data_IF_231443611742
#
_entry.id   IF_231443611742
#
_cell.length_a   1.000
_cell.length_b   1.000
_cell.length_c   1.000
_cell.angle_alpha   90.00
_cell.angle_beta   90.00
_cell.angle_gamma   90.00
#
_symmetry.space_group_name_H-M   'P 1'
#
loop_
_entity.id
_entity.type
_entity.pdbx_description
1 polymer ?
#
# COMPACT_ATOMS: atom_id res chain seq x y z
N UNK A 1 -12.20 -10.04 -8.44
CA UNK A 1 -11.38 -9.19 -8.53
C UNK A 1 -11.64 -7.69 -8.24
N UNK A 2 -12.64 -7.05 -8.08
CA UNK A 2 -13.14 -6.07 -7.75
C UNK A 2 -12.61 -5.78 -6.15
N UNK A 3 -12.95 -6.68 -5.38
CA UNK A 3 -12.57 -6.86 -3.80
C UNK A 3 -11.11 -6.56 -3.47
N UNK A 4 -10.51 -7.71 -4.31
CA UNK A 4 -9.19 -7.67 -4.57
C UNK A 4 -8.21 -6.34 -4.29
N UNK A 5 -8.67 -5.61 -5.58
CA UNK A 5 -8.67 -4.39 -6.17
C UNK A 5 -8.45 -3.39 -5.22
N UNK A 6 -9.66 -3.65 -4.78
CA UNK A 6 -10.11 -2.46 -3.23
C UNK A 6 -8.85 -2.66 -1.92
N UNK A 7 -9.31 -3.88 -1.58
CA UNK A 7 -7.81 -4.00 -0.51
C UNK A 7 -6.41 -3.87 -0.96
N UNK A 8 -6.01 -4.58 -1.74
CA UNK A 8 -4.67 -3.54 -2.50
C UNK A 8 -4.61 -2.15 -2.48
N UNK A 9 -6.05 -1.34 -2.99
CA UNK A 9 -5.57 -0.01 -2.62
C UNK A 9 -5.73 0.55 -1.61
N UNK A 10 -6.15 -0.33 -0.21
CA UNK A 10 -6.60 0.15 0.80
C UNK A 10 -5.45 0.25 1.72
N UNK A 11 -4.39 -0.66 1.02
CA UNK A 11 -2.73 -1.55 1.80
C UNK A 11 -1.72 -0.64 1.36
N UNK A 12 -2.10 0.12 0.03
CA UNK A 12 -0.97 0.99 -1.03
C UNK A 12 -0.38 1.87 -0.10
N UNK A 13 -0.50 2.79 1.06
CA UNK A 13 -0.01 3.89 1.39
C UNK A 13 1.41 2.63 2.50
N UNK A 14 1.10 1.61 2.96
CA UNK A 14 1.88 1.04 3.97
C UNK A 14 2.98 0.02 3.49
N UNK A 15 2.15 -0.43 1.77
CA UNK A 15 2.88 -1.16 0.75
C UNK A 15 4.23 -0.39 0.05
N UNK A 16 3.73 0.81 0.11
CA UNK A 16 4.39 1.67 -0.93
C UNK A 16 4.43 1.12 -2.48
N UNK A 17 2.90 0.58 -2.68
CA UNK A 17 3.11 0.25 -3.97
C UNK A 17 3.10 1.53 -5.10
N UNK A 18 3.82 0.93 -5.84
CA UNK A 18 3.61 2.23 -7.35
C UNK A 18 2.92 1.75 -8.24
N UNK A 19 1.64 3.40 -8.67
CA UNK A 19 1.05 3.09 -9.44
C UNK A 19 1.06 2.65 -11.05
N UNK A 20 2.52 2.87 -11.70
CA UNK A 20 2.94 1.84 -12.96
C UNK A 20 2.98 0.42 -12.43
N UNK A 21 3.25 -0.44 -11.22
CA UNK A 21 3.47 -1.91 -10.74
C UNK A 21 1.64 -2.13 -10.87
N UNK A 22 1.31 -1.24 -10.18
CA UNK A 22 -0.26 -1.86 -10.02
C UNK A 22 -1.17 -1.79 -11.21
N UNK A 23 -0.68 -1.34 -12.30
CA UNK A 23 -1.65 -0.35 -13.63
C UNK A 23 -1.91 -1.82 -14.37
N UNK A 24 -1.22 -3.23 -14.69
CA UNK A 24 -2.22 -4.02 -15.12
C UNK A 24 -3.08 -4.67 -14.37
N UNK A 25 -3.21 -4.80 -12.98
CA UNK A 25 -4.48 -5.51 -12.36
C UNK A 25 -5.70 -4.14 -12.49
N UNK A 26 -5.35 -3.06 -13.17
CA UNK A 26 -6.70 -1.97 -13.37
C UNK A 26 -7.01 -2.32 -14.89
N UNK A 27 -6.31 -2.64 -15.52
CA UNK A 27 -6.69 -3.03 -16.46
C UNK A 27 -7.19 -4.04 -16.74
N UNK A 28 -7.40 -5.21 -16.14
CA UNK A 28 -8.82 -6.11 -16.07
C UNK A 28 -10.12 -5.58 -15.68
N UNK A 29 -9.61 -4.17 -14.78
CA UNK A 29 -11.26 -3.79 -14.59
C UNK A 29 -11.90 -3.02 -15.81
N UNK A 30 -11.41 -3.15 -16.54
CA UNK A 30 -11.81 -2.88 -18.17
C UNK A 30 -12.54 -3.56 -18.43
N UNK A 31 -13.87 -3.17 -19.38
CA UNK A 31 -14.55 -4.33 -20.14
C UNK A 31 -16.02 -3.91 -19.80
N UNK A 32 -16.59 -4.81 -19.45
CA UNK A 32 -18.17 -4.68 -18.94
C UNK A 32 -17.93 -5.14 -17.86
N UNK A 33 -19.16 -4.44 -17.26
CA UNK A 33 -19.53 -3.99 -15.74
C UNK A 33 -19.94 -4.38 -15.04
N UNK A 34 -20.74 -5.77 -15.46
CA UNK A 34 -21.13 -7.13 -15.00
C UNK A 34 -20.23 -7.27 -13.73
N UNK A 35 -20.31 -7.72 -12.64
CA UNK A 35 -19.89 -8.72 -11.69
C UNK A 35 -19.77 -10.14 -12.09
N UNK A 36 -20.24 -11.03 -12.77
CA UNK A 36 -20.15 -11.89 -13.56
C UNK A 36 -19.36 -12.06 -14.60
N UNK A 37 -18.53 -10.81 -15.47
CA UNK A 37 -18.45 -11.55 -16.35
C UNK A 37 -17.05 -11.79 -16.33
N UNK A 38 -16.33 -12.86 -17.14
CA UNK A 38 -15.43 -13.75 -16.69
C UNK A 38 -13.79 -12.76 -17.34
N UNK A 39 -12.95 -12.69 -15.89
CA UNK A 39 -12.35 -12.02 -16.49
C UNK A 39 -11.18 -12.56 -15.90
N UNK A 40 -10.03 -12.95 -16.44
CA UNK A 40 -8.73 -13.95 -16.57
C UNK A 40 -7.32 -12.76 -16.07
N UNK A 41 -6.56 -13.63 -15.53
CA UNK A 41 -5.24 -13.00 -15.09
C UNK A 41 -4.39 -13.46 -16.08
N UNK A 42 -3.67 -12.12 -16.56
CA UNK A 42 -2.56 -11.93 -17.96
C UNK A 42 -1.07 -12.39 -16.69
N UNK A 43 -0.60 -12.67 -17.74
CA UNK A 43 0.90 -12.82 -17.27
C UNK A 43 1.55 -11.69 -16.41
N UNK A 44 1.29 -10.52 -16.79
CA UNK A 44 1.55 -9.11 -15.99
C UNK A 44 0.96 -8.76 -14.87
N UNK A 45 -0.66 -8.90 -14.95
CA UNK A 45 -1.63 -9.28 -13.71
C UNK A 45 -1.05 -10.11 -12.43
N UNK A 46 0.04 -11.25 -12.68
CA UNK A 46 0.09 -12.23 -11.90
C UNK A 46 0.95 -11.30 -11.61
N UNK A 47 2.39 -11.35 -11.79
CA UNK A 47 3.82 -10.42 -11.92
C UNK A 47 3.79 -9.25 -10.61
N UNK A 48 2.47 -8.37 -11.34
CA UNK A 48 1.98 -7.60 -9.99
C UNK A 48 1.39 -8.12 -8.82
N UNK A 49 0.69 -9.08 -8.65
CA UNK A 49 0.21 -9.57 -7.86
C UNK A 49 1.77 -9.95 -6.59
N UNK A 50 2.29 -10.73 -7.57
CA UNK A 50 3.55 -11.55 -6.67
C UNK A 50 4.08 -10.20 -6.20
N UNK A 51 4.45 -9.19 -6.68
CA UNK A 51 5.02 -8.16 -5.81
C UNK A 51 4.22 -7.44 -4.85
N UNK A 52 2.82 -7.02 -4.96
CA UNK A 52 2.21 -7.28 -3.80
C UNK A 52 2.09 -8.30 -2.34
N UNK A 53 2.64 -9.21 -2.86
CA UNK A 53 2.61 -10.60 -1.83
C UNK A 53 3.76 -10.04 -1.30
N UNK A 54 4.85 -10.11 -2.05
CA UNK A 54 6.32 -9.83 -1.63
C UNK A 54 6.19 -8.48 -0.58
N UNK A 55 5.77 -7.84 -0.94
CA UNK A 55 5.93 -5.61 -0.14
C UNK A 55 4.84 -6.26 0.89
N UNK A 56 3.80 -7.14 0.90
CA UNK A 56 3.50 -7.89 2.25
C UNK A 56 4.31 -8.57 3.53
N UNK A 57 5.02 -9.15 2.75
CA UNK A 57 5.85 -10.02 3.24
C UNK A 57 7.09 -9.61 4.16
N UNK A 58 7.64 -8.35 3.15
CA UNK A 58 8.43 -7.27 3.63
C UNK A 58 8.39 -6.22 4.33
N UNK A 59 7.28 -5.95 4.66
CA UNK A 59 6.87 -4.83 5.61
C UNK A 59 5.58 -5.20 6.39
N UNK A 60 5.83 -4.64 8.00
CA UNK A 60 4.76 -5.02 8.51
C UNK A 60 4.43 -3.23 8.68
N UNK A 61 2.81 -3.65 9.08
CA UNK A 61 2.35 -2.37 9.90
C UNK A 61 2.48 -2.38 11.29
N UNK A 62 2.86 -1.42 11.93
CA UNK A 62 3.19 -1.44 13.27
C UNK A 62 2.04 -1.05 13.77
N UNK A 63 1.25 -1.45 15.05
CA UNK A 63 0.59 -1.18 15.90
C UNK A 63 0.95 0.08 16.11
N UNK A 64 -0.52 0.96 17.07
CA UNK A 64 0.15 2.15 17.53
C UNK A 64 0.21 1.44 19.34
N UNK A 65 1.06 2.25 19.64
CA UNK A 65 1.75 1.57 21.05
C UNK A 65 1.56 3.06 22.14
N UNK A 66 0.08 2.67 22.71
CA UNK A 66 -0.35 3.69 24.06
C UNK A 66 0.42 4.29 24.66
N UNK A 67 1.18 4.21 25.11
CA UNK A 67 2.33 4.59 26.00
C UNK A 67 3.34 5.57 25.29
N UNK A 68 3.17 5.55 23.29
CA UNK A 68 3.96 6.64 23.17
C UNK A 68 3.32 7.39 22.19
N UNK A 69 3.45 8.95 22.06
CA UNK A 69 2.92 9.85 21.66
C UNK A 69 3.21 10.06 19.94
N UNK A 70 1.68 10.26 19.78
CA UNK A 70 1.93 10.01 18.12
C UNK A 70 2.15 11.36 17.46
N UNK A 71 3.27 11.56 16.60
CA UNK A 71 4.00 12.67 16.08
C UNK A 71 3.57 12.78 14.98
N UNK A 72 3.54 13.95 14.16
CA UNK A 72 3.04 14.34 12.79
C UNK A 72 4.34 15.05 12.23
N UNK A 73 5.19 14.54 11.11
CA UNK A 73 6.22 14.59 10.52
C UNK A 73 5.61 15.55 9.19
N UNK A 74 6.34 16.68 9.05
CA UNK A 74 5.74 17.67 7.54
C UNK A 74 7.45 17.71 6.91
N UNK A 75 7.20 17.32 5.79
CA UNK A 75 8.41 17.57 5.00
C UNK A 75 8.00 18.09 3.47
N UNK A 76 8.87 19.01 3.30
CA UNK A 76 8.23 19.56 2.27
C UNK A 76 8.82 19.31 0.95
N UNK A 77 8.70 18.83 -0.29
CA UNK A 77 9.27 18.32 -1.39
C UNK A 77 9.14 18.92 -2.75
N UNK A 78 9.62 19.63 -3.39
CA UNK A 78 9.15 20.36 -4.85
C UNK A 78 8.04 20.98 -4.64
N UNK A 79 8.07 22.46 -3.36
CA UNK A 79 6.96 22.96 -3.43
C UNK A 79 5.62 22.32 -2.56
N UNK A 80 5.66 20.96 -2.23
CA UNK A 80 4.55 20.46 -1.99
C UNK A 80 4.57 19.72 -0.39
N UNK A 81 3.73 20.41 0.66
CA UNK A 81 3.73 19.83 2.03
C UNK A 81 3.06 18.33 2.03
N UNK A 82 4.38 17.52 2.20
CA UNK A 82 4.00 15.97 2.44
C UNK A 82 4.11 15.45 4.03
N UNK A 83 3.38 15.45 4.61
CA UNK A 83 2.94 14.82 6.05
C UNK A 83 2.67 12.97 6.47
N UNK A 84 3.51 12.97 7.35
CA UNK A 84 3.72 11.50 8.27
C UNK A 84 3.37 11.13 9.47
N UNK A 85 2.24 10.40 9.51
CA UNK A 85 2.13 10.39 11.31
C UNK A 85 2.83 8.99 11.68
N UNK A 86 3.36 9.32 12.75
CA UNK A 86 4.85 8.27 13.63
C UNK A 86 4.33 8.10 15.00
N UNK A 87 5.16 7.49 15.45
CA UNK A 87 5.59 6.77 16.58
C UNK A 87 7.07 6.60 16.16
N UNK A 88 7.70 7.54 17.75
CA UNK A 88 9.32 7.17 17.54
C UNK A 88 9.60 6.57 18.81
N UNK A 89 10.35 5.78 18.85
CA UNK A 89 11.35 5.05 20.15
C UNK A 89 12.34 4.20 19.76
N UNK A 90 13.83 4.82 20.14
CA UNK A 90 15.25 4.55 19.82
C UNK A 90 15.06 2.93 20.41
N UNK A 91 14.47 2.21 21.60
CA UNK A 91 14.73 1.28 21.66
C UNK A 91 14.25 0.25 20.46
N UNK A 92 13.30 0.87 19.34
CA UNK A 92 12.88 -0.08 18.61
C UNK A 92 14.01 -0.37 17.05
N UNK A 93 14.03 -1.81 16.68
CA UNK A 93 15.08 -2.17 15.32
C UNK A 93 14.41 -0.95 14.49
N UNK A 94 13.40 -0.85 14.15
CA UNK A 94 13.09 0.75 13.03
C UNK A 94 12.35 1.94 13.92
N UNK A 95 13.24 2.51 14.51
CA UNK A 95 12.63 3.88 15.61
C UNK A 95 11.85 4.23 14.75
N UNK A 96 11.57 4.66 14.08
CA UNK A 96 10.08 5.32 13.07
C UNK A 96 9.28 4.36 13.00
N UNK A 97 7.65 3.85 13.60
CA UNK A 97 6.79 3.21 13.06
C UNK A 97 5.51 4.26 12.52
N UNK A 98 5.83 4.44 11.20
CA UNK A 98 4.55 4.63 10.67
C UNK A 98 3.41 4.80 11.04
N UNK A 99 2.32 5.15 10.64
CA UNK A 99 0.89 4.71 11.43
C UNK A 99 -0.17 5.05 10.18
#
# INVERSE_FOLDING_TARGET
>A
LQKLLGVINWLRPFLGLDNVMLRPLFELLKGESFLTSPRSLTSAATQALQQVENAIAERQAHRVVKELSIQLYVFTVQMHPIGSIAQCNEAWKDPFHFL
#
